data_IF_407512721853
#
_entry.id   IF_407512721853
#
_cell.length_a   1.000
_cell.length_b   1.000
_cell.length_c   1.000
_cell.angle_alpha   90.00
_cell.angle_beta   90.00
_cell.angle_gamma   90.00
#
_symmetry.space_group_name_H-M   'P 1'
#
loop_
_entity.id
_entity.type
_entity.pdbx_description
1 polymer ?
#
# COMPACT_ATOMS: atom_id res chain seq x y z
N UNK A 1 14.30 -45.15 -31.85
CA UNK A 1 13.31 -45.76 -30.76
C UNK A 1 12.84 -44.31 -30.73
N UNK A 2 11.30 -44.61 -30.13
CA UNK A 2 11.12 -43.19 -29.75
C UNK A 2 11.58 -42.58 -28.17
N UNK A 3 12.18 -41.62 -28.23
CA UNK A 3 12.73 -40.68 -27.69
C UNK A 3 11.83 -40.13 -26.68
N UNK A 4 11.46 -40.79 -25.39
CA UNK A 4 10.44 -40.43 -24.06
C UNK A 4 11.22 -39.04 -23.81
N UNK A 5 10.32 -38.03 -23.77
CA UNK A 5 10.20 -36.78 -23.27
C UNK A 5 10.71 -36.65 -22.17
N UNK A 6 12.06 -36.42 -21.80
CA UNK A 6 12.93 -36.75 -19.94
C UNK A 6 12.02 -35.90 -19.14
N UNK A 7 11.21 -36.02 -18.45
CA UNK A 7 10.53 -35.47 -17.34
C UNK A 7 12.03 -34.41 -16.79
N UNK A 8 11.16 -33.28 -17.19
CA UNK A 8 12.25 -31.94 -16.53
C UNK A 8 12.43 -32.18 -15.39
N UNK A 9 14.09 -32.53 -14.32
CA UNK A 9 14.45 -32.97 -13.22
C UNK A 9 13.73 -31.66 -12.26
N UNK A 10 12.64 -32.62 -11.67
CA UNK A 10 11.80 -32.39 -10.38
C UNK A 10 13.00 -31.37 -9.38
N UNK A 11 12.27 -30.42 -9.32
CA UNK A 11 13.58 -29.19 -8.41
C UNK A 11 13.54 -29.40 -7.12
N UNK A 12 14.51 -30.21 -6.84
CA UNK A 12 14.91 -30.38 -5.09
C UNK A 12 14.31 -29.07 -4.16
N UNK A 13 14.10 -29.23 -2.92
CA UNK A 13 14.16 -28.21 -1.77
C UNK A 13 15.61 -27.83 -1.37
N UNK A 14 16.40 -28.62 -1.49
CA UNK A 14 18.29 -28.43 -1.65
C UNK A 14 18.41 -27.23 -2.77
N UNK A 15 18.06 -27.87 -3.80
CA UNK A 15 18.57 -27.14 -5.32
C UNK A 15 17.79 -25.41 -4.98
N UNK A 16 16.89 -25.14 -4.24
CA UNK A 16 15.49 -24.29 -4.29
C UNK A 16 16.27 -23.17 -3.22
N UNK A 17 17.07 -24.04 -2.16
CA UNK A 17 17.66 -22.91 -0.55
C UNK A 17 19.32 -22.57 -1.28
N UNK A 18 19.96 -23.27 -2.88
CA UNK A 18 20.88 -22.71 -2.92
C UNK A 18 21.03 -21.46 -3.90
N UNK A 19 19.37 -20.96 -4.11
CA UNK A 19 18.66 -19.91 -5.04
C UNK A 19 18.62 -19.07 -4.31
N UNK A 20 18.97 -18.06 -3.88
CA UNK A 20 18.29 -16.76 -2.69
C UNK A 20 17.45 -16.07 -3.56
N UNK A 21 18.20 -15.71 -5.06
CA UNK A 21 17.32 -14.75 -6.02
C UNK A 21 15.95 -15.62 -6.59
N UNK A 22 15.76 -16.95 -6.47
CA UNK A 22 14.27 -17.51 -6.82
C UNK A 22 13.71 -17.30 -5.75
N UNK A 23 13.69 -18.05 -4.37
CA UNK A 23 13.26 -17.40 -3.27
C UNK A 23 12.58 -16.07 -3.59
N UNK A 24 13.55 -14.90 -3.28
CA UNK A 24 13.08 -13.51 -3.23
C UNK A 24 11.64 -13.35 -4.28
N UNK A 25 12.43 -13.78 -5.40
CA UNK A 25 11.54 -13.42 -6.76
C UNK A 25 10.21 -14.27 -6.32
N UNK A 26 9.58 -15.38 -6.06
CA UNK A 26 8.55 -16.27 -5.69
C UNK A 26 8.11 -14.94 -4.68
N UNK A 27 8.62 -15.10 -3.73
CA UNK A 27 8.13 -14.04 -2.44
C UNK A 27 7.12 -12.93 -2.90
N UNK A 28 8.27 -12.15 -3.51
CA UNK A 28 8.08 -10.64 -4.26
C UNK A 28 6.71 -11.19 -4.94
N UNK A 29 6.41 -11.41 -5.74
CA UNK A 29 5.51 -12.17 -6.23
C UNK A 29 4.07 -12.40 -5.44
N UNK A 30 4.15 -13.14 -4.83
CA UNK A 30 3.34 -13.53 -3.62
C UNK A 30 2.58 -12.17 -2.52
N UNK A 31 3.49 -11.55 -2.07
CA UNK A 31 3.31 -9.52 -1.62
C UNK A 31 2.85 -9.05 -2.75
N UNK A 32 4.00 -8.79 -3.97
CA UNK A 32 2.61 -8.18 -4.77
C UNK A 32 1.54 -8.36 -5.06
N UNK A 33 1.14 -9.39 -5.39
CA UNK A 33 -0.55 -9.62 -5.41
C UNK A 33 -1.33 -8.96 -4.25
N UNK A 34 -1.00 -9.04 -2.91
CA UNK A 34 -1.79 -9.04 -1.76
C UNK A 34 -1.73 -7.41 -1.04
N UNK A 35 -0.33 -6.66 -0.96
CA UNK A 35 -0.26 -5.47 -0.22
C UNK A 35 -1.21 -4.38 -1.05
N UNK A 36 -1.75 -4.02 -0.19
CA UNK A 36 -2.34 -2.46 -0.07
C UNK A 36 -1.45 -1.33 -0.43
N UNK A 37 -0.59 -1.01 0.55
CA UNK A 37 0.28 -0.20 0.94
C UNK A 37 1.03 0.52 -0.45
N UNK A 38 1.50 -0.46 -1.15
CA UNK A 38 1.24 0.81 -2.66
C UNK A 38 0.62 1.75 -3.63
N UNK A 39 -0.74 0.71 -3.31
CA UNK A 39 -1.72 1.24 -3.95
C UNK A 39 -2.55 2.74 -3.16
N UNK A 40 -1.78 2.82 -1.84
CA UNK A 40 -2.15 4.11 -0.84
C UNK A 40 -1.16 5.04 -0.78
N UNK A 41 -0.26 4.92 -1.40
CA UNK A 41 1.02 6.11 -1.18
C UNK A 41 1.67 5.92 -2.45
N UNK A 42 2.27 7.45 -2.86
CA UNK A 42 3.18 7.40 -4.15
C UNK A 42 4.53 6.36 -4.15
N UNK A 43 4.90 5.86 -4.85
CA UNK A 43 6.76 5.05 -4.85
C UNK A 43 7.40 6.01 -4.87
N UNK A 44 8.01 6.24 -3.43
CA UNK A 44 9.21 7.00 -4.14
C UNK A 44 10.67 6.00 -4.36
N UNK A 45 11.66 7.11 -4.98
CA UNK A 45 12.93 6.70 -5.00
C UNK A 45 13.83 5.59 -4.13
N UNK A 46 14.67 5.02 -4.49
CA UNK A 46 15.81 4.28 -2.99
C UNK A 46 16.82 5.21 -2.90
N UNK A 47 16.78 6.43 -3.77
CA UNK A 47 18.04 7.70 -3.42
C UNK A 47 16.92 8.60 -2.64
N UNK A 48 15.88 8.37 -2.20
CA UNK A 48 15.37 9.30 -1.17
C UNK A 48 15.75 8.90 0.48
N UNK A 49 15.99 7.33 0.41
CA UNK A 49 15.69 6.80 1.48
C UNK A 49 17.97 6.80 1.80
N UNK A 50 18.55 7.55 2.55
CA UNK A 50 19.62 7.72 2.73
C UNK A 50 19.74 7.77 4.42
N UNK A 51 20.53 6.80 4.64
CA UNK A 51 21.47 6.34 6.22
C UNK A 51 20.35 6.14 6.96
N UNK A 52 19.36 5.27 6.92
CA UNK A 52 17.94 4.53 8.11
C UNK A 52 16.88 5.71 7.70
N UNK A 53 16.88 6.82 6.81
CA UNK A 53 15.56 7.60 6.72
C UNK A 53 15.59 8.40 5.49
N UNK A 54 14.26 8.60 4.96
CA UNK A 54 13.87 9.19 3.93
C UNK A 54 13.31 10.71 4.40
N UNK A 55 13.93 11.43 3.63
CA UNK A 55 13.69 12.87 3.81
C UNK A 55 12.89 13.32 2.59
N UNK A 56 11.64 14.04 3.13
CA UNK A 56 10.51 14.36 2.72
C UNK A 56 10.09 16.00 2.87
N UNK A 57 9.29 16.74 1.87
CA UNK A 57 8.66 18.15 2.41
C UNK A 57 7.13 17.57 2.63
N UNK A 58 6.72 18.34 3.60
CA UNK A 58 5.29 18.59 3.86
C UNK A 58 4.64 19.42 3.14
N UNK A 59 3.77 18.91 2.56
CA UNK A 59 3.07 20.57 1.88
C UNK A 59 1.77 20.44 2.58
N UNK A 60 2.21 22.11 3.69
CA UNK A 60 1.48 22.27 4.22
C UNK A 60 0.61 23.29 3.63
N UNK A 61 -0.80 23.73 3.63
CA UNK A 61 -1.52 24.70 3.14
C UNK A 61 -1.27 25.99 2.45
N UNK A 62 0.00 26.64 3.44
CA UNK A 62 0.72 27.44 2.81
C UNK A 62 1.65 27.78 1.80
N UNK A 63 1.23 26.44 1.07
CA UNK A 63 2.72 25.79 -0.06
C UNK A 63 1.88 25.82 -0.89
N UNK A 64 1.14 25.08 -1.06
CA UNK A 64 -0.35 25.33 -2.44
C UNK A 64 -0.78 26.72 -2.52
N UNK A 65 -1.18 27.98 -1.66
CA UNK A 65 -1.40 28.99 -2.37
C UNK A 65 -0.08 30.17 -1.51
N UNK A 66 0.14 30.86 -2.64
CA UNK A 66 1.14 31.86 -2.30
C UNK A 66 -0.03 33.34 -1.67
N UNK A 67 0.89 33.58 -0.69
CA UNK A 67 -0.21 35.00 -0.21
C UNK A 67 -0.83 35.52 -0.70
N UNK A 68 -2.17 36.09 -0.71
CA UNK A 68 -3.01 36.96 -1.63
C UNK A 68 -2.34 37.94 -2.14
N UNK A 69 -2.48 38.17 -3.28
CA UNK A 69 -1.37 39.31 -3.89
C UNK A 69 -0.43 38.91 -4.93
N UNK A 70 0.48 37.84 -4.57
CA UNK A 70 1.36 36.82 -5.64
C UNK A 70 1.59 36.83 -6.72
N UNK A 71 -0.03 36.95 -7.24
CA UNK A 71 -0.43 36.97 -8.93
C UNK A 71 -0.84 38.59 -8.96
N UNK A 72 -0.15 39.76 -9.63
CA UNK A 72 -0.72 40.41 -9.70
C UNK A 72 -0.85 41.15 -11.10
N UNK A 73 -1.88 42.07 -11.59
CA UNK A 73 -1.60 42.16 -13.09
C UNK A 73 -0.49 43.34 -13.06
N UNK A 74 0.45 43.12 -13.96
CA UNK A 74 1.81 43.82 -13.91
C UNK A 74 1.46 44.74 -15.23
N UNK A 75 1.90 45.93 -15.30
CA UNK A 75 2.20 47.60 -16.07
C UNK A 75 2.32 46.85 -17.05
N UNK A 76 2.83 47.23 -18.20
CA UNK A 76 4.01 47.21 -19.30
C UNK A 76 5.25 47.72 -18.85
N UNK A 77 6.48 46.83 -18.32
CA UNK A 77 7.60 47.15 -18.16
C UNK A 77 7.90 47.27 -16.84
N UNK A 78 6.87 47.05 -16.01
CA UNK A 78 7.30 47.01 -14.30
C UNK A 78 7.97 45.66 -14.22
N UNK A 79 8.36 45.69 -12.57
CA UNK A 79 9.23 44.07 -12.43
C UNK A 79 7.90 43.53 -11.99
N UNK A 80 8.46 42.21 -12.02
CA UNK A 80 7.68 41.12 -11.77
C UNK A 80 7.51 41.09 -9.59
N UNK A 81 6.57 40.83 -9.44
CA UNK A 81 6.56 40.27 -8.05
C UNK A 81 7.26 38.98 -7.84
N UNK A 82 7.67 39.14 -6.45
CA UNK A 82 8.66 37.83 -6.07
C UNK A 82 8.00 37.10 -4.60
N UNK A 83 7.61 35.78 -4.97
CA UNK A 83 6.86 35.20 -3.76
C UNK A 83 8.39 35.02 -3.35
N UNK A 84 8.37 34.53 -1.82
CA UNK A 84 9.37 33.94 -1.20
C UNK A 84 8.99 32.19 -0.60
N UNK A 85 9.02 31.43 -0.95
CA UNK A 85 8.82 29.95 -0.12
C UNK A 85 9.67 29.60 0.65
N UNK A 86 8.90 28.33 1.97
CA UNK A 86 9.46 27.89 2.96
C UNK A 86 9.29 26.61 3.17
N UNK A 87 9.95 25.59 3.44
CA UNK A 87 9.77 24.26 3.00
C UNK A 87 9.92 23.82 4.09
N UNK A 88 9.02 22.49 5.05
CA UNK A 88 9.29 22.32 5.79
C UNK A 88 10.09 20.77 5.74
N UNK A 89 11.47 20.38 6.04
CA UNK A 89 11.64 19.12 5.57
C UNK A 89 11.34 18.26 6.72
N UNK A 90 10.57 17.21 6.76
CA UNK A 90 10.75 16.14 7.33
C UNK A 90 11.42 15.24 7.13
N UNK A 91 11.47 14.08 8.34
CA UNK A 91 12.13 12.80 7.77
C UNK A 91 11.58 11.66 8.65
N UNK A 92 11.58 10.60 7.73
CA UNK A 92 10.36 9.37 8.24
C UNK A 92 11.27 8.29 8.65
N UNK A 93 11.42 7.06 9.70
CA UNK A 93 12.91 6.37 9.90
C UNK A 93 12.43 5.47 9.14
N UNK A 94 13.21 4.51 8.71
CA UNK A 94 13.32 3.20 7.93
C UNK A 94 12.61 2.28 8.82
N UNK A 95 12.60 1.32 8.85
CA UNK A 95 11.66 0.27 9.41
C UNK A 95 11.47 -1.03 8.74
N UNK A 96 12.48 -2.07 9.47
CA UNK A 96 12.69 -3.19 9.06
C UNK A 96 11.44 -4.34 9.17
N UNK A 97 10.93 -4.74 8.75
CA UNK A 97 10.04 -6.08 9.00
C UNK A 97 10.78 -7.48 8.22
N UNK A 98 10.89 -8.12 8.71
CA UNK A 98 11.60 -9.34 8.53
C UNK A 98 11.06 -10.41 9.41
N UNK A 99 11.33 -11.97 9.02
CA UNK A 99 11.08 -13.04 9.81
C UNK A 99 11.91 -13.76 9.50
N UNK A 100 12.26 -14.87 10.04
CA UNK A 100 12.99 -16.30 9.84
C UNK A 100 12.04 -17.47 9.66
N UNK A 101 12.30 -18.20 8.97
CA UNK A 101 11.56 -19.84 8.96
C UNK A 101 12.61 -20.65 8.75
N UNK A 102 12.85 -21.41 9.98
CA UNK A 102 13.46 -23.00 9.65
C UNK A 102 13.02 -23.86 9.08
N UNK A 103 14.08 -24.37 8.19
CA UNK A 103 13.20 -26.06 7.81
C UNK A 103 14.44 -26.80 8.11
N UNK A 104 14.07 -27.62 8.78
CA UNK A 104 14.57 -28.85 9.00
C UNK A 104 14.93 -29.64 8.12
N UNK A 105 16.89 -30.64 8.21
CA UNK A 105 17.61 -30.70 7.55
C UNK A 105 16.52 -32.20 7.43
N UNK A 106 16.00 -32.85 8.04
CA UNK A 106 15.01 -33.69 7.96
C UNK A 106 14.32 -33.75 6.53
N UNK A 107 13.27 -32.46 6.64
CA UNK A 107 12.36 -32.19 5.67
C UNK A 107 13.12 -31.73 4.15
N UNK A 108 14.76 -31.21 4.38
CA UNK A 108 15.72 -31.25 2.63
C UNK A 108 15.92 -32.32 2.34
N UNK A 109 16.25 -33.57 3.50
CA UNK A 109 16.96 -34.92 2.47
C UNK A 109 15.28 -35.43 2.05
N UNK A 110 14.31 -35.08 2.91
CA UNK A 110 12.83 -35.80 2.23
C UNK A 110 12.49 -35.10 0.87
N UNK A 111 13.10 -34.22 1.00
CA UNK A 111 12.34 -33.28 -0.66
C UNK A 111 11.31 -32.83 0.06
N UNK A 112 10.61 -32.64 1.16
CA UNK A 112 9.39 -32.22 1.62
C UNK A 112 8.94 -30.71 1.04
N UNK A 113 8.82 -30.10 -0.46
CA UNK A 113 7.97 -29.60 -1.10
C UNK A 113 7.30 -28.26 -0.54
N UNK A 114 6.16 -29.13 0.51
CA UNK A 114 5.19 -28.74 1.01
C UNK A 114 5.28 -27.79 2.38
N UNK A 115 6.82 -28.32 2.98
CA UNK A 115 6.65 -27.72 4.06
C UNK A 115 7.75 -26.22 3.94
N UNK A 116 8.56 -26.28 2.89
CA UNK A 116 8.79 -25.05 2.34
C UNK A 116 8.14 -24.16 2.08
N UNK A 117 7.14 -24.33 1.01
CA UNK A 117 5.73 -23.61 0.41
C UNK A 117 5.37 -22.92 1.32
N UNK A 118 4.62 -24.10 2.96
CA UNK A 118 3.99 -23.17 3.73
C UNK A 118 4.59 -21.93 4.47
N UNK A 119 6.33 -22.55 4.28
CA UNK A 119 6.89 -21.73 5.08
C UNK A 119 7.79 -20.18 4.04
N UNK A 120 7.27 -20.14 3.23
CA UNK A 120 7.40 -19.16 1.96
C UNK A 120 5.64 -18.59 2.30
N UNK A 121 4.90 -18.82 2.30
CA UNK A 121 3.55 -18.67 2.54
C UNK A 121 3.29 -17.68 3.91
N UNK A 122 3.70 -17.93 4.72
CA UNK A 122 3.68 -17.55 6.33
C UNK A 122 4.56 -16.58 6.21
N UNK A 123 6.09 -16.67 5.61
CA UNK A 123 6.45 -14.92 5.50
C UNK A 123 5.70 -14.35 4.90
N UNK A 124 5.48 -14.48 3.43
CA UNK A 124 4.43 -13.29 2.74
C UNK A 124 3.49 -13.10 3.32
N UNK A 125 2.30 -13.92 3.83
CA UNK A 125 1.45 -13.14 4.84
C UNK A 125 1.60 -12.11 5.95
N UNK A 126 3.48 -12.47 6.82
CA UNK A 126 3.67 -11.62 7.43
C UNK A 126 3.94 -10.59 7.33
N UNK A 127 4.51 -10.47 5.89
CA UNK A 127 5.04 -9.16 5.58
C UNK A 127 4.06 -8.60 5.33
N UNK A 128 3.53 -9.17 4.34
CA UNK A 128 1.91 -7.91 3.99
C UNK A 128 1.35 -7.22 5.55
N UNK A 129 0.83 -8.13 6.10
CA UNK A 129 -0.13 -8.00 7.52
C UNK A 129 0.68 -6.81 8.04
N UNK A 130 1.76 -6.83 8.24
CA UNK A 130 3.05 -6.08 9.02
C UNK A 130 3.20 -4.59 8.36
N UNK A 131 3.53 -4.73 7.44
CA UNK A 131 3.48 -3.60 6.07
C UNK A 131 2.42 -2.54 6.16
N UNK A 132 1.60 -3.30 5.83
CA UNK A 132 -0.23 -2.47 5.61
C UNK A 132 -0.58 -2.11 6.63
N UNK A 133 -0.58 -2.92 7.79
CA UNK A 133 -0.80 -2.10 9.12
C UNK A 133 0.20 -1.01 9.67
N UNK A 134 1.03 -1.42 9.53
CA UNK A 134 1.94 0.19 9.62
C UNK A 134 1.58 1.35 8.99
N UNK A 135 1.92 1.20 7.51
CA UNK A 135 1.23 2.05 6.94
C UNK A 135 -0.36 2.52 6.87
N UNK A 136 -1.00 2.13 7.36
CA UNK A 136 -2.38 2.52 7.70
C UNK A 136 -2.39 3.27 8.97
N UNK A 137 -1.73 2.32 10.15
CA UNK A 137 -1.76 3.30 11.43
C UNK A 137 -1.17 4.56 11.24
N UNK A 138 0.16 4.69 10.53
CA UNK A 138 0.94 6.23 9.96
C UNK A 138 -0.39 7.31 9.65
N UNK A 139 -1.19 6.72 8.86
CA UNK A 139 -2.17 7.33 8.33
C UNK A 139 -2.92 7.86 9.51
N UNK A 140 -3.89 6.75 10.10
CA UNK A 140 -4.50 6.73 10.97
C UNK A 140 -4.65 8.08 12.48
N UNK A 141 -2.89 7.79 12.45
CA UNK A 141 -2.38 8.59 13.86
C UNK A 141 -1.96 10.21 13.09
N UNK A 142 -2.02 10.66 11.96
CA UNK A 142 -1.87 11.67 11.64
C UNK A 142 -2.95 13.10 11.65
N UNK A 143 -2.30 13.84 12.55
CA UNK A 143 -3.28 14.89 13.41
C UNK A 143 -4.25 15.84 12.01
N UNK A 144 -2.93 15.99 10.83
CA UNK A 144 -3.43 16.73 9.80
C UNK A 144 -4.62 16.20 9.16
N UNK A 145 -5.37 14.76 9.07
CA UNK A 145 -6.13 13.89 8.62
C UNK A 145 -7.75 14.70 8.91
N UNK A 146 -8.39 15.37 8.01
CA UNK A 146 -10.21 15.49 8.55
C UNK A 146 -10.73 13.87 8.96
N UNK A 147 -11.38 14.19 10.10
CA UNK A 147 -12.31 13.28 10.11
C UNK A 147 -13.81 13.43 10.06
N UNK A 148 -14.64 12.59 9.28
CA UNK A 148 -16.45 13.02 8.73
C UNK A 148 -16.63 11.61 9.51
N UNK A 149 -17.97 11.74 10.24
CA UNK A 149 -18.59 10.82 10.72
C UNK A 149 -19.64 10.19 9.65
N UNK A 150 -19.78 9.35 9.07
CA UNK A 150 -20.80 8.74 8.06
C UNK A 150 -22.33 8.97 8.64
N UNK A 151 -23.27 9.20 7.68
CA UNK A 151 -24.68 9.66 8.19
C UNK A 151 -25.62 8.45 8.92
N UNK A 152 -25.36 7.46 8.60
CA UNK A 152 -25.86 6.23 9.74
C UNK A 152 -24.74 4.76 9.20
N UNK A 153 -24.74 3.97 10.02
CA UNK A 153 -23.90 2.93 9.79
C UNK A 153 -24.18 2.25 8.65
N UNK A 154 -23.09 1.75 7.57
CA UNK A 154 -23.20 1.01 6.27
C UNK A 154 -23.65 0.16 6.04
N UNK A 155 -24.03 -0.71 7.52
CA UNK A 155 -24.74 -2.13 7.67
C UNK A 155 -26.05 -2.06 7.32
N UNK A 156 -26.71 -0.72 7.45
CA UNK A 156 -28.10 -0.88 7.13
C UNK A 156 -28.39 -0.45 5.18
N UNK A 157 -28.95 -0.86 5.25
CA UNK A 157 -29.50 -1.64 3.56
C UNK A 157 -29.96 -0.33 3.05
N UNK A 158 -30.63 0.26 3.71
CA UNK A 158 -30.71 2.19 3.03
C UNK A 158 -29.82 3.36 3.13
N UNK A 159 -28.57 3.27 4.07
CA UNK A 159 -27.84 4.37 4.23
C UNK A 159 -27.21 4.38 2.72
N UNK A 160 -27.10 5.92 2.45
CA UNK A 160 -26.50 6.67 1.41
C UNK A 160 -25.04 6.72 1.75
N UNK A 161 -24.59 5.59 0.83
CA UNK A 161 -23.40 5.82 1.16
C UNK A 161 -22.32 6.37 -0.08
N UNK A 162 -23.55 7.02 -1.11
CA UNK A 162 -22.93 7.86 -2.35
C UNK A 162 -22.19 8.96 -1.76
N UNK A 163 -23.42 9.39 -1.00
CA UNK A 163 -23.47 10.87 0.00
C UNK A 163 -22.25 11.02 0.72
N UNK A 164 -22.31 10.20 1.38
CA UNK A 164 -21.64 10.08 2.67
C UNK A 164 -20.03 9.88 1.94
N UNK A 165 -19.67 9.42 0.58
CA UNK A 165 -18.65 9.23 -0.07
C UNK A 165 -18.47 10.34 -1.26
N UNK A 166 -19.29 11.10 -1.75
CA UNK A 166 -19.22 12.36 -2.01
C UNK A 166 -19.12 13.09 -1.31
N UNK A 167 -19.33 13.52 0.08
CA UNK A 167 -19.07 14.61 0.71
C UNK A 167 -17.56 14.69 1.38
N UNK A 168 -17.06 13.53 1.36
CA UNK A 168 -15.93 12.90 2.03
C UNK A 168 -14.59 13.56 0.44
N UNK A 169 -15.30 13.43 -0.75
CA UNK A 169 -14.77 13.93 -1.81
C UNK A 169 -14.88 15.64 -1.82
N UNK A 170 -15.78 15.80 -1.69
CA UNK A 170 -15.94 17.36 -1.19
C UNK A 170 -15.01 17.54 -0.24
N UNK A 171 -15.14 17.37 1.36
CA UNK A 171 -13.92 18.03 1.92
C UNK A 171 -12.37 17.27 1.51
N UNK A 172 -11.82 16.78 0.86
CA UNK A 172 -10.98 16.23 0.09
C UNK A 172 -9.99 18.10 -1.40
N UNK A 173 -11.40 17.91 -2.07
CA UNK A 173 -11.27 19.20 -3.07
C UNK A 173 -11.77 19.83 -2.79
N UNK A 174 -12.18 19.97 -1.58
CA UNK A 174 -12.68 21.73 -1.02
C UNK A 174 -11.29 22.38 0.04
N UNK A 175 -10.47 21.50 0.37
CA UNK A 175 -9.30 22.34 0.54
C UNK A 175 -8.51 23.26 0.06
N UNK A 176 -8.17 24.02 0.65
CA UNK A 176 -7.49 25.66 0.18
C UNK A 176 -8.74 25.83 -0.83
N UNK A 177 -9.68 26.15 -0.82
CA UNK A 177 -11.20 26.87 -2.05
C UNK A 177 -10.95 26.24 -2.96
N UNK A 178 -10.43 24.81 -2.81
CA UNK A 178 -10.43 23.86 -4.04
C UNK A 178 -9.52 24.32 -5.31
N UNK A 179 -8.22 25.07 -5.04
CA UNK A 179 -6.84 24.76 -5.59
C UNK A 179 -5.85 23.87 -5.52
N UNK A 180 -6.15 23.48 -4.82
CA UNK A 180 -4.86 22.42 -4.08
C UNK A 180 -5.11 20.91 -5.08
N UNK A 181 -6.13 21.03 -6.35
CA UNK A 181 -5.82 20.33 -7.20
C UNK A 181 -6.00 18.61 -6.30
N UNK A 182 -6.65 18.54 -5.33
CA UNK A 182 -6.62 17.22 -4.73
C UNK A 182 -7.85 16.13 -5.28
N UNK A 183 -7.87 15.25 -5.32
CA UNK A 183 -8.97 13.85 -5.85
C UNK A 183 -9.18 12.95 -4.85
N UNK A 184 -10.00 12.66 -4.32
CA UNK A 184 -10.60 11.47 -3.48
C UNK A 184 -10.88 10.65 -4.78
N UNK A 185 -9.65 10.16 -4.80
CA UNK A 185 -9.59 8.74 -5.87
C UNK A 185 -10.12 7.37 -5.47
N UNK A 186 -9.25 6.89 -4.19
CA UNK A 186 -9.46 5.56 -3.58
C UNK A 186 -9.84 5.38 -2.06
N UNK A 187 -11.03 4.62 -2.21
CA UNK A 187 -11.72 4.32 -1.47
C UNK A 187 -10.89 3.40 -0.51
N UNK A 188 -11.04 2.46 1.02
CA UNK A 188 -9.80 1.36 1.55
C UNK A 188 -11.22 1.61 2.66
N UNK A 189 -10.85 0.32 2.67
CA UNK A 189 -12.42 -0.44 3.45
C UNK A 189 -11.95 -1.95 4.27
N UNK A 190 -12.44 -1.77 5.37
CA UNK A 190 -12.29 -3.15 5.94
C UNK A 190 -13.09 -4.60 5.16
N UNK A 191 -12.18 -6.02 5.11
CA UNK A 191 -12.87 -6.44 3.94
C UNK A 191 -14.55 -6.92 4.32
N UNK A 192 -15.00 -6.96 5.93
CA UNK A 192 -16.22 -7.20 6.22
C UNK A 192 -17.40 -6.24 5.97
N UNK A 193 -17.07 -4.72 5.55
CA UNK A 193 -17.85 -4.03 4.45
C UNK A 193 -18.19 -4.46 3.16
N UNK A 194 -17.78 -5.54 2.43
CA UNK A 194 -17.95 -5.98 1.14
C UNK A 194 -19.00 -6.39 0.68
N UNK A 195 -19.68 -7.05 1.79
CA UNK A 195 -20.80 -7.67 2.00
C UNK A 195 -21.71 -6.80 2.02
N UNK A 196 -21.63 -5.67 2.58
CA UNK A 196 -22.38 -4.35 3.05
C UNK A 196 -22.52 -3.98 2.29
N UNK A 197 -21.66 -3.43 1.04
CA UNK A 197 -21.51 -2.65 -0.12
C UNK A 197 -22.72 -3.37 -1.07
N UNK A 198 -22.30 -4.48 -1.34
CA UNK A 198 -22.75 -5.35 -2.59
C UNK A 198 -24.39 -5.52 -2.29
N UNK A 199 -25.09 -5.17 -0.53
CA UNK A 199 -25.92 -5.70 -0.04
C UNK A 199 -26.96 -3.98 0.11
N UNK A 200 -26.25 -3.16 -0.35
CA UNK A 200 -26.67 -1.43 -0.01
C UNK A 200 -27.96 -1.47 -1.38
N UNK A 201 -29.00 -1.04 -1.12
CA UNK A 201 -30.04 -0.74 -2.00
C UNK A 201 -30.07 0.43 -2.63
N UNK A 202 -29.68 1.45 -2.31
CA UNK A 202 -29.41 2.68 -2.52
C UNK A 202 -28.53 2.73 -3.63
N UNK A 203 -27.05 2.43 -3.17
CA UNK A 203 -26.24 1.83 -4.58
C UNK A 203 -26.54 0.94 -5.77
N UNK A 204 -26.91 -0.07 -5.33
CA UNK A 204 -27.60 -1.00 -6.17
C UNK A 204 -28.30 -0.07 -7.32
N UNK A 205 -30.01 0.72 -6.90
CA UNK A 205 -30.82 1.49 -7.67
C UNK A 205 -29.69 3.09 -8.57
N UNK A 206 -28.66 2.96 -8.03
CA UNK A 206 -27.70 4.07 -8.81
C UNK A 206 -26.63 3.78 -10.09
N UNK A 207 -26.78 1.98 -9.71
CA UNK A 207 -26.22 1.55 -10.84
C UNK A 207 -26.40 0.97 -11.94
N UNK A 208 -26.15 0.89 -13.08
CA UNK A 208 -26.94 0.33 -14.13
C UNK A 208 -27.39 -0.68 -14.18
N UNK A 209 -27.68 -1.01 -14.57
CA UNK A 209 -28.79 -3.06 -14.59
C UNK A 209 -27.98 -3.71 -14.26
N UNK A 210 -27.02 -3.89 -15.87
CA UNK A 210 -26.00 -4.72 -16.73
C UNK A 210 -25.11 -5.04 -15.17
N UNK A 211 -24.46 -3.27 -15.11
CA UNK A 211 -23.36 -3.49 -14.01
C UNK A 211 -23.60 -4.09 -12.50
N UNK A 212 -24.36 -3.90 -12.43
CA UNK A 212 -25.14 -4.22 -10.90
C UNK A 212 -25.78 -5.48 -10.87
N UNK A 213 -26.15 -6.45 -11.95
CA UNK A 213 -25.94 -7.93 -12.48
C UNK A 213 -24.17 -8.29 -12.59
N UNK A 214 -23.70 -8.23 -13.31
CA UNK A 214 -22.07 -8.07 -13.36
C UNK A 214 -21.46 -8.43 -11.67
N UNK A 215 -22.16 -7.26 -10.68
CA UNK A 215 -21.48 -7.31 -9.53
C UNK A 215 -21.43 -8.41 -8.43
N UNK A 216 -23.28 -9.13 -8.66
CA UNK A 216 -23.83 -9.81 -7.53
C UNK A 216 -22.86 -11.01 -8.44
N UNK A 217 -22.64 -11.05 -9.52
CA UNK A 217 -22.34 -12.78 -10.42
C UNK A 217 -20.45 -12.63 -10.15
N UNK A 218 -20.18 -11.79 -10.11
CA UNK A 218 -18.28 -11.90 -9.52
C UNK A 218 -18.32 -11.60 -8.24
N UNK A 219 -19.05 -10.82 -7.73
CA UNK A 219 -18.82 -10.62 -6.55
C UNK A 219 -17.80 -9.36 -6.59
N UNK A 220 -17.48 -8.51 -7.84
CA UNK A 220 -16.42 -7.61 -7.58
C UNK A 220 -17.31 -6.42 -7.74
N UNK A 221 -16.58 -5.45 -6.45
CA UNK A 221 -16.89 -3.89 -6.70
C UNK A 221 -16.50 -3.46 -7.51
N UNK A 222 -17.44 -2.60 -8.52
CA UNK A 222 -17.08 -1.55 -9.61
C UNK A 222 -17.20 -0.09 -8.82
N UNK A 223 -16.14 0.61 -8.87
CA UNK A 223 -16.24 2.01 -8.69
C UNK A 223 -17.30 2.80 -8.87
N UNK A 224 -17.40 3.71 -8.02
CA UNK A 224 -18.83 4.36 -7.66
C UNK A 224 -18.75 6.06 -7.63
N UNK A 225 -19.34 6.80 -7.54
CA UNK A 225 -19.16 8.18 -7.08
C UNK A 225 -17.29 8.80 -7.82
N UNK A 226 -17.73 8.62 -8.90
CA UNK A 226 -15.66 9.25 -9.80
C UNK A 226 -14.79 8.38 -8.68
N UNK A 227 -14.97 7.48 -8.50
CA UNK A 227 -13.55 7.07 -7.50
C UNK A 227 -13.16 6.15 -8.71
N UNK A 228 -11.57 6.29 -8.54
CA UNK A 228 -10.38 5.34 -9.06
C UNK A 228 -10.52 3.88 -8.75
N UNK A 229 -10.74 3.23 -7.67
CA UNK A 229 -10.61 1.99 -7.32
C UNK A 229 -11.55 2.02 -5.74
N UNK A 230 -11.50 0.67 -5.20
CA UNK A 230 -12.00 0.34 -3.73
C UNK A 230 -11.19 -0.78 -3.25
N UNK A 231 -10.61 -0.50 -2.32
CA UNK A 231 -9.73 -1.73 -1.58
C UNK A 231 -10.51 -2.07 -0.42
N UNK A 232 -10.13 -3.71 -0.20
CA UNK A 232 -10.14 -3.86 0.74
C UNK A 232 -9.39 -4.10 1.84
N UNK A 233 -8.74 -4.32 2.91
CA UNK A 233 -7.97 -4.66 3.64
C UNK A 233 -9.11 -5.20 5.64
N UNK A 234 -7.52 -5.45 6.32
CA UNK A 234 -8.05 -6.06 7.44
C UNK A 234 -7.49 -5.38 8.47
N UNK A 235 -6.67 -4.37 7.90
CA UNK A 235 -5.64 -3.31 8.79
C UNK A 235 -6.63 -2.55 9.25
N UNK A 236 -7.86 -1.79 8.84
CA UNK A 236 -8.51 -0.61 9.24
C UNK A 236 -9.92 -1.23 10.29
N UNK A 237 -9.98 -0.19 10.64
CA UNK A 237 -11.01 -0.50 11.73
C UNK A 237 -12.62 -0.94 11.08
N UNK A 238 -13.58 -2.28 11.62
CA UNK A 238 -14.84 -2.13 10.63
C UNK A 238 -15.35 -1.27 10.88
N UNK A 239 -15.74 -0.18 11.65
CA UNK A 239 -16.35 0.96 11.41
C UNK A 239 -15.42 1.86 11.10
N UNK A 240 -14.93 2.32 9.96
CA UNK A 240 -13.97 3.48 9.90
C UNK A 240 -13.70 2.81 7.94
N UNK A 241 -13.56 3.79 6.78
CA UNK A 241 -13.28 3.91 5.99
C UNK A 241 -12.30 4.89 5.76
N UNK A 242 -11.44 4.56 4.90
CA UNK A 242 -10.12 6.54 4.35
C UNK A 242 -10.49 5.98 3.00
N UNK A 243 -10.62 7.40 2.75
CA UNK A 243 -10.91 8.26 1.17
C UNK A 243 -9.89 9.22 1.04
N UNK A 244 -9.04 8.70 0.27
CA UNK A 244 -7.71 9.33 0.05
C UNK A 244 -7.27 9.52 -1.24
N UNK A 245 -6.61 10.02 -1.89
CA UNK A 245 -5.54 10.78 -3.05
C UNK A 245 -4.68 10.05 -3.18
N UNK A 246 -4.59 8.80 -3.58
CA UNK A 246 -2.83 7.82 -3.43
C UNK A 246 -1.83 8.44 -4.52
N UNK A 247 -2.31 9.79 -5.20
CA UNK A 247 -0.56 10.30 -6.18
C UNK A 247 0.37 11.43 -4.78
N UNK A 248 -0.71 11.80 -3.79
CA UNK A 248 -0.35 13.13 -3.13
C UNK A 248 -0.21 13.07 -1.69
N UNK A 249 -1.32 11.89 -1.24
CA UNK A 249 -1.69 11.67 0.52
C UNK A 249 0.00 11.27 1.01
N UNK A 250 0.61 10.80 0.35
CA UNK A 250 2.09 9.95 1.01
C UNK A 250 3.27 9.44 0.12
N UNK A 251 4.08 9.16 0.02
CA UNK A 251 5.24 8.80 -0.17
C UNK A 251 5.84 7.17 0.47
N UNK A 252 5.65 5.85 -0.23
CA UNK A 252 6.52 5.01 0.37
C UNK A 252 7.73 4.73 -0.32
N UNK A 253 9.01 4.93 0.55
CA UNK A 253 10.23 4.42 -0.30
C UNK A 253 11.06 3.05 0.51
N UNK A 254 11.33 2.22 -0.27
CA UNK A 254 12.28 0.98 0.61
C UNK A 254 13.94 1.04 0.02
N UNK A 255 14.33 0.79 1.42
CA UNK A 255 15.45 0.92 1.58
C UNK A 255 16.19 -0.76 1.22
N UNK A 256 17.39 -0.82 0.09
CA UNK A 256 17.59 -2.05 -0.27
C UNK A 256 18.63 -2.69 1.28
N UNK A 257 18.87 -3.88 1.44
CA UNK A 257 19.36 -4.22 2.81
C UNK A 257 20.90 -3.90 1.89
N UNK A 258 22.18 -3.84 2.81
CA UNK A 258 23.22 -3.98 2.85
C UNK A 258 23.66 -5.09 1.55
N UNK A 259 24.38 -5.27 0.78
CA UNK A 259 24.75 -6.09 0.10
C UNK A 259 26.02 -7.25 0.92
N UNK A 260 26.80 -6.24 1.76
CA UNK A 260 27.50 -7.27 2.51
C UNK A 260 27.09 -8.19 3.51
N UNK A 261 25.93 -8.19 3.40
CA UNK A 261 24.61 -9.08 4.67
C UNK A 261 24.31 -10.12 4.12
N UNK A 262 24.70 -10.11 2.92
CA UNK A 262 24.57 -11.86 2.15
C UNK A 262 22.41 -11.99 1.72
N UNK A 263 22.21 -10.78 1.52
CA UNK A 263 20.75 -11.06 1.09
C UNK A 263 20.75 -10.85 -0.12
N UNK A 264 19.87 -11.36 -0.94
CA UNK A 264 19.46 -11.32 -2.67
C UNK A 264 17.98 -10.67 -2.49
N UNK A 265 18.25 -9.77 -3.11
CA UNK A 265 16.67 -8.76 -3.22
C UNK A 265 15.96 -9.13 -4.68
N UNK A 266 14.84 -8.96 -4.78
CA UNK A 266 13.66 -8.72 -5.89
C UNK A 266 12.79 -7.92 -6.18
N UNK A 267 12.83 -6.99 -6.89
CA UNK A 267 11.76 -5.97 -7.01
C UNK A 267 11.27 -6.16 -8.33
N UNK A 268 9.70 -6.93 -8.16
CA UNK A 268 8.81 -6.87 -9.14
C UNK A 268 8.13 -5.90 -10.67
N UNK A 269 8.04 -5.90 -11.44
CA UNK A 269 8.06 -4.98 -12.16
C UNK A 269 8.79 -3.60 -12.49
N UNK A 270 9.72 -3.11 -11.33
CA UNK A 270 10.80 -2.14 -11.18
C UNK A 270 9.67 -0.84 -10.48
N UNK A 271 8.30 -1.55 -10.03
CA UNK A 271 7.04 -0.80 -9.55
C UNK A 271 6.74 -0.84 -7.75
N UNK A 272 7.69 -1.63 -7.66
CA UNK A 272 7.24 -2.18 -6.21
C UNK A 272 8.44 -2.41 -5.24
N UNK A 273 8.29 -2.71 -3.84
CA UNK A 273 9.33 -3.28 -3.17
C UNK A 273 10.36 -4.04 -3.14
N UNK A 274 11.14 -3.85 -3.14
CA UNK A 274 12.00 -5.19 -2.85
C UNK A 274 12.02 -5.55 -1.89
N UNK A 275 12.08 -7.46 -2.31
CA UNK A 275 11.70 -7.93 -1.28
C UNK A 275 13.28 -8.74 -0.91
N UNK A 276 13.26 -9.19 0.26
CA UNK A 276 14.96 -9.51 0.20
C UNK A 276 15.19 -10.88 1.19
N UNK A 277 15.48 -11.76 0.27
CA UNK A 277 16.10 -13.34 0.97
C UNK A 277 17.72 -13.21 1.29
N UNK A 278 17.79 -14.18 2.88
CA UNK A 278 18.57 -14.76 2.91
C UNK A 278 18.60 -16.01 3.55
N UNK A 279 19.82 -16.71 3.48
CA UNK A 279 19.57 -18.62 3.45
C UNK A 279 21.05 -18.77 3.85
N UNK A 280 21.42 -19.09 5.40
CA UNK A 280 22.10 -19.54 5.82
C UNK A 280 21.84 -20.76 6.37
N UNK A 281 22.67 -21.59 7.09
CA UNK A 281 22.97 -22.96 8.28
C UNK A 281 22.96 -22.36 9.64
N UNK A 282 22.04 -22.98 10.28
CA UNK A 282 21.90 -23.05 11.90
C UNK A 282 22.90 -24.35 11.91
N UNK A 283 23.87 -23.85 13.36
CA UNK A 283 24.21 -25.06 13.51
C UNK A 283 23.70 -26.25 14.87
N UNK A 284 22.96 -24.93 15.33
CA UNK A 284 21.85 -25.92 16.37
C UNK A 284 20.78 -25.39 16.27
N UNK A 285 19.57 -26.06 15.97
CA UNK A 285 19.66 -27.50 15.87
C UNK A 285 19.75 -27.90 14.46
N UNK A 286 20.91 -27.70 13.68
CA UNK A 286 20.87 -28.08 12.70
C UNK A 286 19.81 -27.75 11.36
N UNK A 287 19.22 -26.51 11.44
CA UNK A 287 18.36 -26.27 10.62
C UNK A 287 18.96 -25.20 8.91
N UNK A 288 18.16 -25.04 8.06
CA UNK A 288 18.19 -24.16 7.31
C UNK A 288 17.52 -22.83 7.72
N UNK A 289 17.73 -22.06 7.76
CA UNK A 289 16.80 -20.82 8.15
C UNK A 289 16.89 -19.79 6.61
N UNK A 290 15.62 -19.52 6.28
CA UNK A 290 15.57 -18.68 5.54
C UNK A 290 14.78 -17.34 6.24
N UNK A 291 15.54 -16.21 6.32
CA UNK A 291 15.07 -15.24 6.41
C UNK A 291 14.40 -13.80 5.17
N UNK A 292 13.63 -13.60 5.65
CA UNK A 292 13.20 -12.69 4.54
C UNK A 292 12.82 -11.44 5.10
N UNK A 293 12.81 -9.97 4.50
CA UNK A 293 12.48 -9.02 5.06
C UNK A 293 11.78 -7.99 3.79
N UNK A 294 11.67 -6.39 4.31
CA UNK A 294 11.52 -5.39 3.63
C UNK A 294 11.98 -4.50 4.56
N UNK A 295 11.91 -2.81 3.96
CA UNK A 295 13.16 -2.07 4.90
C UNK A 295 11.80 -1.15 4.14
N UNK A 296 10.75 -0.75 4.57
CA UNK A 296 9.53 0.38 4.44
C UNK A 296 10.06 1.91 5.06
N UNK A 297 10.20 2.71 4.23
CA UNK A 297 9.66 4.02 4.73
C UNK A 297 8.85 4.52 4.03
N UNK A 298 7.67 4.90 5.29
CA UNK A 298 6.25 5.91 4.90
C UNK A 298 6.41 6.78 5.45
N UNK A 299 6.19 8.04 4.67
CA UNK A 299 5.69 9.70 4.72
C UNK A 299 4.26 9.89 4.41
N UNK A 300 3.91 10.59 5.01
CA UNK A 300 2.58 10.93 5.18
C UNK A 300 3.18 12.65 4.57
N UNK A 301 3.08 12.97 2.83
CA UNK A 301 2.89 14.03 2.11
C UNK A 301 2.17 14.97 2.21
N UNK A 302 0.76 14.87 2.27
CA UNK A 302 -0.39 15.80 2.14
C UNK A 302 -1.67 15.29 2.92
N UNK A 303 -1.27 15.26 3.91
CA UNK A 303 -2.44 14.76 4.94
C UNK A 303 -4.30 15.23 4.77
N UNK A 304 -4.13 16.71 4.25
CA UNK A 304 -5.24 17.62 3.51
C UNK A 304 -6.02 16.75 2.41
N UNK A 305 -5.28 15.89 2.08
CA UNK A 305 -5.82 14.54 0.36
C UNK A 305 -6.16 13.56 0.99
N UNK A 306 -6.59 13.00 2.60
CA UNK A 306 -7.13 11.90 3.20
C UNK A 306 -8.45 12.38 4.10
N UNK A 307 -9.14 11.50 4.03
CA UNK A 307 -10.50 11.81 4.54
C UNK A 307 -10.96 10.46 5.61
N UNK A 308 -10.45 10.47 7.10
CA UNK A 308 -11.14 9.81 7.79
C UNK A 308 -12.86 9.50 7.85
N UNK A 309 -13.56 8.75 7.15
CA UNK A 309 -15.00 8.16 7.44
C UNK A 309 -14.96 7.28 8.75
N UNK A 310 -15.76 7.92 9.62
CA UNK A 310 -16.26 7.41 11.04
C UNK A 310 -18.17 6.80 10.99
N UNK A 311 -18.18 5.95 11.34
CA UNK A 311 -19.58 4.96 11.78
C UNK A 311 -20.18 4.43 10.88
N UNK A 312 -18.97 3.73 10.00
CA UNK A 312 -19.66 3.33 8.58
C UNK A 312 -19.88 1.71 8.68
#
# INVERSE_FOLDING_TARGET
MPTYPQASPAISVQALLKQPQRISRDLANMVYQRMISPRLFLKGTPEQVAGGGMQFQVAESIFLDLAPGDVEEIATRADWPRAGWTEALKTAAVKQFGLEVPISNLAIRRNAMDQFTRGERKLANNIVRFVDTASIALLLADPGITTQPASAAWTVAGTDIIADVTLAQETIEGKNNGYNGFFGALLVLNITRRDDLLKNTVLRAALPREANDQQVRTGTMLPFAGLGGIAFTTSIAANQAILLDPTVAGTIAYEPPDPAEGFSSYEPGGDFAAISVKVYDENRPKDKIIAGGIWPATAITDPGAVVLITGV
#
